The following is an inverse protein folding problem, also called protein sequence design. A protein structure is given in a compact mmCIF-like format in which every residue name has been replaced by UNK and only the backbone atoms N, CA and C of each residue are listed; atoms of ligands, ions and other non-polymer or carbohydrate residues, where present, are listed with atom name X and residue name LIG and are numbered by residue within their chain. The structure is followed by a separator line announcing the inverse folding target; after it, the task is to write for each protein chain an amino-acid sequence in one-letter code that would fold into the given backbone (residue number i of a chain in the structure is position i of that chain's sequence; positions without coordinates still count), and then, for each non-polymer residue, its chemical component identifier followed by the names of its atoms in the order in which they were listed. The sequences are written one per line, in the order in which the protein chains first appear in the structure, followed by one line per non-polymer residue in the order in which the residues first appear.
data_IF_784681251567
#
_entry.id   IF_784681251567
#
_cell.length_a   1.000
_cell.length_b   1.000
_cell.length_c   1.000
_cell.angle_alpha   90.00
_cell.angle_beta   90.00
_cell.angle_gamma   90.00
#
_symmetry.space_group_name_H-M   'P 1'
#
loop_
_entity.id
_entity.type
_entity.pdbx_description
1 polymer ?
#
# COMPACT_ATOMS: atom_id res chain seq x y z
N UNK A 1 -21.48 54.53 34.95
CA UNK A 1 -21.06 54.19 36.44
C UNK A 1 -21.70 52.78 36.00
N UNK A 2 -20.49 52.12 36.25
CA UNK A 2 -20.28 50.73 35.92
C UNK A 2 -19.81 49.66 37.54
N UNK A 3 -20.75 49.00 38.32
CA UNK A 3 -20.63 48.50 38.95
C UNK A 3 -20.00 47.14 38.72
N UNK A 4 -18.75 46.65 39.03
CA UNK A 4 -17.94 45.47 38.68
C UNK A 4 -18.10 44.57 40.42
N UNK A 5 -18.71 43.85 40.30
CA UNK A 5 -19.56 42.67 41.38
C UNK A 5 -18.31 41.17 41.64
N UNK A 6 -17.01 41.50 42.21
CA UNK A 6 -16.22 40.55 42.53
C UNK A 6 -16.86 38.72 43.02
N UNK A 7 -16.15 38.30 42.21
CA UNK A 7 -16.52 37.00 42.84
C UNK A 7 -16.09 36.41 43.99
N UNK A 8 -15.83 37.01 45.08
CA UNK A 8 -15.41 36.70 45.91
C UNK A 8 -16.09 36.52 47.35
N UNK A 9 -17.75 36.93 47.40
CA UNK A 9 -18.62 37.32 48.37
C UNK A 9 -19.45 36.30 48.33
N UNK A 10 -19.56 35.30 47.11
CA UNK A 10 -21.04 34.16 47.65
C UNK A 10 -20.24 33.03 48.18
N UNK A 11 -19.66 32.87 49.69
CA UNK A 11 -19.42 31.80 50.14
C UNK A 11 -19.25 32.34 51.84
N UNK A 12 -21.02 32.26 52.50
CA UNK A 12 -20.97 32.31 53.57
C UNK A 12 -22.50 32.71 53.81
N UNK A 13 -23.41 31.03 54.19
CA UNK A 13 -24.67 31.16 54.78
C UNK A 13 -24.76 30.07 54.66
N UNK A 14 -25.41 29.30 55.56
CA UNK A 14 -25.38 28.91 56.97
C UNK A 14 -25.79 27.04 56.47
N UNK A 15 -25.18 26.63 57.82
CA UNK A 15 -25.51 25.40 58.24
C UNK A 15 -26.74 25.36 59.22
N UNK A 16 -27.86 24.28 58.84
CA UNK A 16 -28.32 23.74 60.39
C UNK A 16 -29.09 22.88 59.60
N UNK A 17 -28.84 21.48 60.18
CA UNK A 17 -29.84 19.98 60.85
C UNK A 17 -31.17 19.74 60.03
N UNK A 18 -31.60 18.64 59.56
CA UNK A 18 -31.91 17.63 60.57
C UNK A 18 -31.87 16.26 59.27
N UNK A 19 -31.74 14.97 59.85
CA UNK A 19 -31.04 13.88 59.16
C UNK A 19 -32.97 13.51 58.91
N UNK A 20 -33.32 12.73 57.51
CA UNK A 20 -34.58 11.74 56.91
C UNK A 20 -33.29 10.79 56.34
N UNK A 21 -33.70 9.51 57.01
CA UNK A 21 -33.28 8.38 56.05
C UNK A 21 -33.77 7.76 55.55
N UNK A 22 -33.72 7.83 54.25
CA UNK A 22 -34.56 6.74 53.08
C UNK A 22 -33.41 6.39 52.35
N UNK A 23 -33.42 4.88 52.63
CA UNK A 23 -32.76 3.92 51.71
C UNK A 23 -33.39 3.49 50.74
N UNK A 24 -33.00 4.56 49.30
CA UNK A 24 -33.71 3.89 48.38
C UNK A 24 -31.95 3.30 47.92
N UNK A 25 -32.08 2.18 47.50
CA UNK A 25 -30.88 0.86 46.92
C UNK A 25 -30.95 1.63 45.53
N UNK A 26 -30.52 2.98 45.18
CA UNK A 26 -29.88 2.84 43.50
C UNK A 26 -28.38 1.42 43.20
N UNK A 27 -29.31 0.72 42.47
CA UNK A 27 -28.59 0.00 41.82
C UNK A 27 -27.22 0.87 40.63
N UNK A 28 -26.36 1.22 41.33
CA UNK A 28 -25.71 2.19 40.21
C UNK A 28 -25.13 0.98 39.06
N UNK A 29 -26.07 0.13 38.01
CA UNK A 29 -24.89 -0.48 37.07
C UNK A 29 -23.68 0.04 36.05
N UNK A 30 -22.87 -0.39 36.90
CA UNK A 30 -21.65 0.26 36.22
C UNK A 30 -21.81 -0.89 34.97
N UNK A 31 -22.28 -0.26 33.89
CA UNK A 31 -22.29 -0.68 32.28
C UNK A 31 -20.64 -0.74 32.35
N UNK A 32 -19.91 -1.69 32.47
CA UNK A 32 -18.36 -1.27 31.93
C UNK A 32 -18.45 -2.11 30.67
N UNK A 33 -18.26 -0.16 29.38
CA UNK A 33 -17.96 -0.07 28.34
C UNK A 33 -16.83 -0.88 28.50
N UNK A 34 -16.96 -1.82 27.88
CA UNK A 34 -15.48 -2.83 26.86
C UNK A 34 -15.53 -1.98 25.64
N UNK A 35 -14.44 -1.47 25.68
CA UNK A 35 -13.98 -1.29 23.91
C UNK A 35 -13.60 -2.63 23.93
N UNK A 36 -14.01 -3.23 22.81
CA UNK A 36 -13.60 -4.11 21.80
C UNK A 36 -12.52 -3.15 21.21
N UNK A 37 -11.46 -3.82 21.76
CA UNK A 37 -9.74 -3.47 21.40
C UNK A 37 -9.78 -5.02 20.14
N UNK A 38 -10.63 -4.58 18.92
CA UNK A 38 -10.24 -5.30 17.71
C UNK A 38 -8.39 -5.77 17.88
N UNK A 39 -8.20 -7.03 18.22
CA UNK A 39 -7.19 -7.34 17.81
C UNK A 39 -6.28 -7.35 16.52
N UNK A 40 -5.05 -6.73 16.79
CA UNK A 40 -4.18 -6.02 15.60
C UNK A 40 -4.40 -6.73 14.81
N UNK A 41 -4.97 -6.80 13.31
CA UNK A 41 -4.70 -7.39 12.44
C UNK A 41 -3.52 -8.06 11.81
N UNK A 42 -3.24 -9.05 11.20
CA UNK A 42 -1.76 -9.71 11.03
C UNK A 42 -1.71 -9.01 9.60
N UNK A 43 -2.58 -8.43 8.70
CA UNK A 43 -2.58 -7.31 7.84
C UNK A 43 -3.52 -6.66 7.39
N UNK A 44 -3.35 -5.60 6.86
CA UNK A 44 -4.73 -4.72 6.38
C UNK A 44 -4.48 -5.10 4.49
N UNK A 45 -5.74 -4.89 3.73
CA UNK A 45 -5.84 -4.76 2.34
C UNK A 45 -5.74 -3.72 2.11
N UNK A 46 -5.02 -3.17 0.65
CA UNK A 46 -5.55 -1.76 0.20
C UNK A 46 -5.80 -2.56 -1.25
N UNK A 47 -6.27 -1.46 -2.27
CA UNK A 47 -6.47 -2.06 -3.63
C UNK A 47 -5.72 -1.33 -4.30
N UNK A 48 -5.06 -2.38 -5.36
CA UNK A 48 -4.21 -1.43 -6.95
C UNK A 48 -5.26 -1.05 -7.68
N UNK A 49 -5.14 0.38 -8.10
CA UNK A 49 -5.47 0.66 -9.24
C UNK A 49 -5.48 -0.09 -10.37
N UNK A 50 -4.53 -0.80 -10.16
CA UNK A 50 -4.49 -1.96 -11.69
C UNK A 50 -5.23 -2.70 -11.83
N UNK A 51 -6.00 -3.00 -11.14
CA UNK A 51 -7.43 -4.08 -10.73
C UNK A 51 -8.36 -3.67 -11.28
N UNK A 52 -8.48 -2.15 -12.20
CA UNK A 52 -9.60 -1.47 -12.58
C UNK A 52 -9.37 -1.24 -14.11
N UNK A 53 -7.81 -1.51 -14.44
CA UNK A 53 -7.37 -0.99 -15.25
C UNK A 53 -8.31 -1.18 -16.81
N UNK A 54 -9.04 -2.16 -16.80
CA UNK A 54 -9.98 -1.76 -18.08
C UNK A 54 -11.14 -0.81 -17.82
N UNK A 55 -11.86 -0.66 -16.83
CA UNK A 55 -12.97 0.02 -17.07
C UNK A 55 -11.82 1.62 -16.92
N UNK A 56 -10.91 1.74 -16.18
CA UNK A 56 -10.08 2.69 -16.30
C UNK A 56 -9.61 3.49 -17.70
N UNK A 57 -8.97 2.96 -18.30
CA UNK A 57 -8.69 2.70 -19.54
C UNK A 57 -9.91 2.98 -21.41
N UNK A 58 -10.88 2.24 -20.65
CA UNK A 58 -12.31 2.17 -21.06
C UNK A 58 -12.65 3.62 -21.07
N UNK A 59 -12.64 4.72 -19.81
CA UNK A 59 -13.10 5.71 -19.09
C UNK A 59 -14.34 6.14 -19.14
N UNK A 60 -14.62 4.43 -18.14
CA UNK A 60 -16.00 4.18 -17.37
C UNK A 60 -15.83 4.63 -16.07
N UNK A 61 -14.55 4.85 -15.64
CA UNK A 61 -13.98 5.21 -14.23
C UNK A 61 -13.30 6.56 -14.54
N UNK A 62 -13.21 7.57 -13.89
CA UNK A 62 -12.19 8.66 -13.73
C UNK A 62 -11.39 8.41 -12.69
N UNK A 63 -10.14 8.49 -12.73
CA UNK A 63 -9.02 8.14 -11.51
C UNK A 63 -9.64 8.47 -10.37
N UNK A 64 -10.08 9.87 -10.26
CA UNK A 64 -10.19 10.81 -9.11
C UNK A 64 -11.80 10.11 -8.57
N UNK A 65 -12.50 8.99 -9.04
CA UNK A 65 -13.14 8.67 -8.20
C UNK A 65 -12.82 6.93 -7.84
N UNK A 66 -11.72 6.84 -8.24
CA UNK A 66 -10.83 5.68 -7.44
C UNK A 66 -11.08 5.38 -6.04
N UNK A 67 -11.09 6.32 -5.01
CA UNK A 67 -10.74 5.82 -3.53
C UNK A 67 -11.84 5.49 -3.42
N UNK A 68 -12.89 6.42 -3.88
CA UNK A 68 -14.92 6.43 -3.51
C UNK A 68 -15.10 4.76 -3.44
N UNK A 69 -14.59 4.63 -4.90
CA UNK A 69 -15.23 3.27 -6.07
C UNK A 69 -14.55 2.15 -4.58
N UNK A 70 -13.04 2.24 -4.35
CA UNK A 70 -12.41 1.08 -3.66
C UNK A 70 -13.30 1.40 -2.42
N UNK A 71 -13.61 2.17 -1.36
CA UNK A 71 -14.61 2.57 0.06
C UNK A 71 -15.69 1.67 -0.51
N UNK A 72 -16.83 2.90 -1.46
CA UNK A 72 -18.03 2.01 -1.46
C UNK A 72 -18.04 0.64 -2.01
N UNK A 73 -17.50 0.52 -3.16
CA UNK A 73 -17.93 -0.83 -3.90
C UNK A 73 -17.00 -2.17 -2.63
N UNK A 74 -16.38 -2.33 -2.79
CA UNK A 74 -15.04 -3.15 -2.04
C UNK A 74 -14.92 -2.94 -0.36
N UNK A 75 -15.64 -1.80 0.33
CA UNK A 75 -14.87 -1.52 1.51
C UNK A 75 -13.57 -1.28 2.17
N UNK A 76 -12.29 -1.11 1.06
CA UNK A 76 -11.00 -0.80 1.13
C UNK A 76 -11.35 0.28 1.37
N UNK A 77 -10.44 0.60 2.69
CA UNK A 77 -9.78 2.31 2.80
C UNK A 77 -8.36 2.44 2.53
N UNK A 78 -7.62 1.66 1.51
CA UNK A 78 -6.24 2.09 1.11
C UNK A 78 -5.93 1.59 -0.08
N UNK A 79 -5.48 2.79 -0.99
CA UNK A 79 -5.73 2.28 -1.94
C UNK A 79 -3.89 2.71 -2.72
N UNK A 80 -3.49 2.01 -3.82
CA UNK A 80 -2.28 1.93 -4.66
C UNK A 80 -2.31 2.57 -5.95
N UNK A 81 -2.21 3.96 -6.93
CA UNK A 81 -2.20 4.73 -7.46
C UNK A 81 -1.39 3.75 -8.81
N UNK A 82 -1.70 4.42 -10.02
CA UNK A 82 -0.78 4.07 -11.47
C UNK A 82 -0.76 4.93 -12.30
N UNK A 83 0.42 5.76 -12.20
CA UNK A 83 0.90 7.02 -12.95
C UNK A 83 0.12 7.22 -14.32
N UNK A 84 -0.23 5.89 -14.84
CA UNK A 84 -0.50 6.23 -16.31
C UNK A 84 -2.05 6.68 -16.21
N UNK A 85 -2.75 6.28 -15.05
CA UNK A 85 -4.22 6.83 -15.22
C UNK A 85 -4.15 8.60 -14.94
N UNK A 86 -3.21 9.27 -14.99
CA UNK A 86 -3.65 10.70 -14.53
C UNK A 86 -1.95 11.38 -14.66
N UNK A 87 -1.26 10.42 -16.24
CA UNK A 87 0.02 10.84 -16.40
C UNK A 87 0.64 12.49 -16.43
N UNK A 88 -0.45 13.45 -17.08
CA UNK A 88 0.01 14.73 -17.12
C UNK A 88 -0.61 15.06 -15.61
N UNK A 89 -1.05 14.74 -15.09
CA UNK A 89 -1.25 15.26 -13.73
C UNK A 89 -0.08 15.27 -11.99
N UNK A 90 1.17 14.58 -12.73
CA UNK A 90 1.97 14.55 -11.45
C UNK A 90 2.23 16.01 -10.72
N UNK A 91 2.20 17.72 -11.64
CA UNK A 91 2.30 18.63 -11.48
C UNK A 91 1.30 19.62 -11.24
N UNK A 92 -0.21 19.01 -11.21
CA UNK A 92 -0.98 19.96 -11.55
C UNK A 92 -1.78 19.48 -10.07
N UNK A 93 -1.18 20.61 -9.26
CA UNK A 93 -1.79 20.87 -7.85
C UNK A 93 -3.10 21.02 -7.23
N UNK A 94 -4.07 21.42 -8.72
CA UNK A 94 -5.65 21.51 -8.33
C UNK A 94 -5.85 20.18 -8.76
N UNK A 95 -5.49 19.42 -9.61
CA UNK A 95 -5.79 17.91 -10.18
C UNK A 95 -5.47 17.40 -8.35
N UNK A 96 -4.17 17.01 -8.06
CA UNK A 96 -3.95 16.34 -6.89
C UNK A 96 -4.07 16.77 -5.53
N UNK A 97 -4.76 18.29 -5.21
CA UNK A 97 -5.67 18.43 -4.46
C UNK A 97 -7.05 17.92 -4.19
N UNK A 98 -7.41 18.13 -5.62
CA UNK A 98 -8.37 17.37 -5.61
C UNK A 98 -8.90 15.45 -5.40
N UNK A 99 -7.74 14.66 -6.25
CA UNK A 99 -7.60 13.27 -5.52
C UNK A 99 -7.41 13.65 -4.16
N UNK A 100 -6.58 14.22 -3.40
CA UNK A 100 -6.09 13.65 -1.93
C UNK A 100 -7.35 14.64 -0.98
N UNK A 101 -8.70 15.11 -1.54
CA UNK A 101 -9.90 15.27 -1.14
C UNK A 101 -10.85 14.14 -0.96
N UNK A 102 -11.06 13.84 -2.21
CA UNK A 102 -11.80 12.61 -2.33
C UNK A 102 -11.21 11.35 -1.72
N UNK A 103 -9.94 11.01 -1.06
CA UNK A 103 -9.45 10.23 -0.58
C UNK A 103 -9.59 10.29 0.92
N UNK A 104 -9.38 11.28 1.61
CA UNK A 104 -9.98 12.06 2.47
C UNK A 104 -11.39 12.27 2.87
N UNK A 105 -12.29 12.43 1.97
CA UNK A 105 -13.61 12.91 2.43
C UNK A 105 -14.25 11.22 2.44
N UNK A 106 -13.80 9.77 2.18
CA UNK A 106 -13.71 8.68 1.91
C UNK A 106 -13.13 7.77 2.90
N UNK A 107 -12.21 8.67 3.77
CA UNK A 107 -11.60 7.74 5.19
C UNK A 107 -10.26 6.90 4.19
N UNK A 108 -9.98 7.13 3.17
CA UNK A 108 -8.85 6.19 1.87
C UNK A 108 -7.93 6.83 2.35
N UNK A 109 -6.91 5.91 2.62
CA UNK A 109 -5.46 6.40 2.65
C UNK A 109 -4.80 6.23 1.45
N UNK A 110 -4.31 6.87 0.77
CA UNK A 110 -3.19 7.47 -0.30
C UNK A 110 -1.64 5.83 0.51
N UNK A 111 -1.38 5.16 -0.64
CA UNK A 111 -0.39 4.34 0.10
C UNK A 111 1.06 4.43 -1.06
N UNK A 112 0.73 4.35 -2.15
CA UNK A 112 1.61 4.57 -3.40
C UNK A 112 1.40 4.93 -4.48
N UNK A 113 2.41 5.46 -5.15
CA UNK A 113 2.19 5.98 -6.84
C UNK A 113 2.47 4.68 -7.60
N UNK A 114 2.51 3.29 -8.47
CA UNK A 114 3.03 2.90 -9.48
C UNK A 114 3.43 3.28 -10.51
N UNK A 115 4.97 4.04 -11.10
CA UNK A 115 5.34 4.52 -12.12
C UNK A 115 5.66 3.62 -13.32
N UNK A 116 5.45 3.83 -14.28
CA UNK A 116 5.64 3.30 -15.55
C UNK A 116 5.62 4.05 -16.28
N UNK A 117 6.25 3.52 -17.72
CA UNK A 117 6.80 4.84 -19.07
C UNK A 117 7.58 5.57 -18.63
N UNK A 118 8.58 6.27 -17.86
CA UNK A 118 9.21 7.22 -17.10
C UNK A 118 10.86 6.88 -17.59
N UNK A 119 11.03 5.62 -18.33
CA UNK A 119 12.50 5.33 -18.79
C UNK A 119 12.75 4.25 -17.51
N UNK A 120 14.16 3.79 -18.10
CA UNK A 120 14.58 2.40 -17.66
C UNK A 120 15.60 2.79 -16.77
N UNK A 121 15.68 3.00 -15.49
CA UNK A 121 16.34 3.14 -14.37
C UNK A 121 17.89 2.92 -14.79
N UNK A 122 17.82 1.21 -15.30
CA UNK A 122 18.89 0.97 -15.56
C UNK A 122 19.73 0.90 -16.67
N UNK A 123 18.99 2.04 -17.35
CA UNK A 123 19.71 2.22 -19.04
C UNK A 123 21.12 2.36 -18.89
N UNK A 124 21.99 1.70 -19.97
CA UNK A 124 23.45 1.80 -20.18
C UNK A 124 23.65 2.96 -20.78
N UNK A 125 23.00 3.50 -21.13
CA UNK A 125 23.73 4.93 -22.00
C UNK A 125 23.34 5.85 -20.36
N UNK A 126 24.26 6.83 -20.29
CA UNK A 126 24.12 7.14 -19.23
C UNK A 126 23.00 8.55 -18.38
N UNK A 127 23.16 8.94 -19.93
CA UNK A 127 22.10 10.39 -20.37
C UNK A 127 20.68 9.89 -20.48
N UNK A 128 20.12 8.45 -20.93
CA UNK A 128 19.08 8.31 -20.89
C UNK A 128 18.58 7.79 -19.18
N UNK A 129 19.54 6.95 -18.60
CA UNK A 129 19.39 6.61 -16.79
C UNK A 129 19.08 7.85 -16.54
N UNK A 130 20.10 9.16 -16.62
CA UNK A 130 19.97 10.07 -15.99
C UNK A 130 18.47 10.99 -16.20
N UNK A 131 17.85 10.91 -17.35
CA UNK A 131 16.79 11.25 -17.34
C UNK A 131 15.70 10.20 -16.85
N UNK A 132 15.92 9.45 -16.86
CA UNK A 132 14.74 8.16 -16.47
C UNK A 132 14.50 8.71 -14.98
N UNK A 133 15.60 8.90 -14.52
CA UNK A 133 15.57 9.36 -12.99
C UNK A 133 14.74 10.63 -12.18
N UNK A 134 15.56 11.56 -13.77
CA UNK A 134 14.79 12.95 -13.33
C UNK A 134 12.85 12.81 -13.54
N UNK A 135 12.72 12.02 -14.94
CA UNK A 135 11.29 12.08 -14.58
C UNK A 135 10.58 11.43 -13.84
N UNK A 136 10.86 10.57 -12.52
CA UNK A 136 10.13 10.41 -11.53
C UNK A 136 10.63 11.19 -10.65
N UNK A 137 11.19 12.10 -10.58
CA UNK A 137 10.99 13.08 -9.62
C UNK A 137 9.88 13.92 -9.40
N UNK A 138 9.04 14.63 -10.50
CA UNK A 138 7.63 14.80 -10.25
C UNK A 138 6.81 13.56 -9.76
N UNK A 139 6.99 12.46 -9.77
CA UNK A 139 5.82 11.14 -9.16
C UNK A 139 6.66 11.34 -7.45
N UNK A 140 7.53 11.40 -7.09
CA UNK A 140 8.19 11.24 -5.93
C UNK A 140 7.54 12.50 -5.12
N UNK A 141 7.26 13.78 -5.98
CA UNK A 141 6.72 14.98 -5.29
C UNK A 141 5.19 14.77 -5.47
N UNK A 142 4.54 14.06 -6.24
CA UNK A 142 3.02 13.86 -6.28
C UNK A 142 2.69 12.91 -5.11
N UNK A 143 3.64 11.90 -4.77
CA UNK A 143 3.72 10.84 -4.03
C UNK A 143 3.41 11.22 -2.08
N UNK A 144 4.26 12.23 -2.30
CA UNK A 144 4.33 13.46 -1.09
C UNK A 144 3.36 13.80 -0.95
N UNK A 145 3.00 14.95 -1.90
CA UNK A 145 1.40 15.59 -1.70
C UNK A 145 0.27 14.86 -1.46
N UNK A 146 0.27 13.57 -1.69
CA UNK A 146 -1.07 13.16 -1.37
C UNK A 146 -0.62 11.92 -0.76
N UNK A 147 0.13 12.00 0.35
CA UNK A 147 0.26 11.40 1.50
C UNK A 147 1.08 9.68 1.63
N UNK A 148 1.70 9.75 0.11
CA UNK A 148 2.11 8.36 0.65
C UNK A 148 3.08 7.94 0.90
N UNK A 149 3.56 6.57 1.37
CA UNK A 149 4.84 6.41 2.06
C UNK A 149 5.76 5.94 0.63
N UNK A 150 5.05 5.64 -0.26
CA UNK A 150 6.90 4.88 -1.56
C UNK A 150 5.79 5.75 -2.96
N UNK A 151 7.15 5.28 -4.20
CA UNK A 151 6.59 5.39 -5.24
C UNK A 151 7.17 3.85 -5.61
N UNK A 152 6.48 3.47 -6.39
CA UNK A 152 6.96 1.82 -7.05
C UNK A 152 7.33 2.11 -8.31
N UNK A 153 8.45 1.42 -8.43
CA UNK A 153 9.47 1.85 -10.01
C UNK A 153 10.01 0.56 -10.55
N UNK A 154 9.97 0.14 -12.03
CA UNK A 154 10.75 -0.76 -12.39
C UNK A 154 12.58 -0.99 -12.45
N UNK A 155 13.40 -2.03 -12.07
CA UNK A 155 14.25 -2.12 -12.12
C UNK A 155 14.77 -2.11 -13.94
N UNK A 156 14.26 -2.03 -14.85
CA UNK A 156 14.92 -2.44 -16.36
C UNK A 156 15.89 -1.68 -16.50
N UNK A 157 16.98 -2.60 -17.62
CA UNK A 157 17.90 -2.82 -18.06
C UNK A 157 18.69 -3.25 -19.08
N UNK A 158 19.52 -3.30 -19.63
CA UNK A 158 19.93 -4.45 -20.46
C UNK A 158 21.55 -4.67 -20.21
N UNK A 159 22.08 -5.59 -20.92
CA UNK A 159 23.16 -6.54 -20.85
C UNK A 159 23.36 -7.59 -20.07
N UNK A 160 24.38 -8.07 -19.28
CA UNK A 160 24.84 -9.26 -18.68
C UNK A 160 24.01 -9.07 -17.44
N UNK A 161 23.78 -10.24 -16.77
CA UNK A 161 22.94 -9.86 -15.48
C UNK A 161 23.51 -8.87 -14.37
N UNK A 162 25.11 -8.91 -14.31
CA UNK A 162 25.81 -8.00 -13.65
C UNK A 162 26.00 -6.43 -13.86
N UNK A 163 25.78 -6.32 -15.28
CA UNK A 163 25.84 -5.13 -16.44
C UNK A 163 24.59 -4.66 -15.69
N UNK A 164 23.78 -5.38 -15.92
CA UNK A 164 22.27 -4.94 -15.42
C UNK A 164 22.04 -4.53 -13.66
N UNK A 165 22.37 -5.44 -12.98
CA UNK A 165 22.82 -5.03 -11.23
C UNK A 165 23.40 -3.84 -10.83
N UNK A 166 24.44 -3.72 -12.00
CA UNK A 166 25.13 -2.11 -11.45
C UNK A 166 24.90 -1.18 -11.75
N UNK A 167 23.55 -1.25 -13.19
CA UNK A 167 23.34 0.07 -13.99
C UNK A 167 22.29 0.29 -13.16
N UNK A 168 21.12 -0.50 -12.45
CA UNK A 168 19.95 -0.54 -11.88
C UNK A 168 20.20 0.17 -10.17
N UNK A 169 21.39 -0.47 -10.34
CA UNK A 169 21.48 0.54 -8.36
C UNK A 169 21.73 1.37 -8.83
N UNK A 170 22.89 1.91 -9.84
CA UNK A 170 23.10 3.08 -9.88
C UNK A 170 21.72 4.21 -9.88
N UNK A 171 20.84 3.80 -10.99
CA UNK A 171 19.86 5.09 -10.94
C UNK A 171 18.93 4.57 -9.62
N UNK A 172 18.91 3.76 -9.00
CA UNK A 172 18.00 3.25 -8.27
C UNK A 172 18.59 4.12 -7.25
N UNK A 173 19.44 4.33 -6.43
CA UNK A 173 20.27 4.95 -5.75
C UNK A 173 20.17 6.42 -5.71
N UNK A 174 20.25 6.85 -7.02
CA UNK A 174 20.20 8.03 -7.33
C UNK A 174 18.87 8.86 -7.21
N UNK A 175 18.14 7.98 -7.83
CA UNK A 175 16.46 8.33 -7.66
C UNK A 175 16.30 7.95 -5.70
N UNK A 176 16.74 7.05 -4.89
CA UNK A 176 15.99 7.25 -3.87
C UNK A 176 16.94 7.94 -2.86
N UNK A 177 17.68 8.60 -3.04
CA UNK A 177 18.66 10.14 -2.66
C UNK A 177 18.04 11.11 -2.71
N UNK A 178 17.14 11.21 -3.99
CA UNK A 178 16.06 12.29 -4.17
C UNK A 178 15.20 12.15 -3.10
N UNK A 179 14.68 11.31 -3.41
CA UNK A 179 13.21 10.60 -2.76
C UNK A 179 13.37 10.39 -0.75
N UNK A 180 14.19 10.41 -0.33
CA UNK A 180 14.79 10.44 0.84
C UNK A 180 14.46 11.79 1.58
N UNK A 181 15.54 13.13 0.97
CA UNK A 181 14.69 14.09 0.88
C UNK A 181 13.61 14.48 1.13
N UNK A 182 12.45 13.88 0.70
CA UNK A 182 11.27 13.90 0.58
C UNK A 182 9.90 13.14 1.66
N UNK A 183 10.91 12.25 2.48
CA UNK A 183 10.11 10.92 3.10
C UNK A 183 9.56 10.13 2.18
N UNK A 184 9.91 9.82 1.16
CA UNK A 184 9.23 8.74 0.28
C UNK A 184 10.40 7.80 -0.18
N UNK A 185 9.76 6.10 0.20
CA UNK A 185 10.59 5.33 -0.41
C UNK A 185 10.35 4.81 -1.44
N UNK A 186 11.70 4.22 -2.52
CA UNK A 186 11.76 4.15 -3.71
C UNK A 186 11.74 2.39 -3.69
N UNK A 187 10.47 1.63 -4.23
CA UNK A 187 10.28 -0.07 -4.09
C UNK A 187 10.77 -0.28 -5.58
N UNK A 188 10.74 -1.26 -5.48
CA UNK A 188 10.96 -2.15 -6.89
C UNK A 188 10.04 -3.22 -6.97
N UNK A 189 9.65 -3.57 -7.49
CA UNK A 189 8.16 -4.58 -8.06
C UNK A 189 9.11 -5.34 -8.78
N UNK A 190 9.14 -7.40 -8.53
CA UNK A 190 9.36 -8.39 -9.27
C UNK A 190 8.63 -8.50 -10.55
N UNK A 191 9.07 -7.45 -11.53
CA UNK A 191 8.04 -6.96 -13.28
C UNK A 191 8.64 -7.11 -14.48
N UNK A 192 8.90 -8.58 -14.65
CA UNK A 192 9.42 -8.96 -15.90
C UNK A 192 10.63 -8.95 -15.79
N UNK A 193 11.92 -9.48 -16.59
CA UNK A 193 13.01 -9.74 -16.73
C UNK A 193 13.39 -10.17 -15.42
N UNK A 194 14.52 -9.69 -15.44
CA UNK A 194 15.89 -10.06 -14.07
C UNK A 194 15.08 -9.68 -12.52
N UNK A 195 14.68 -8.36 -12.75
CA UNK A 195 13.69 -8.37 -11.21
C UNK A 195 12.56 -9.41 -11.19
N UNK A 196 12.23 -10.33 -11.77
CA UNK A 196 11.53 -11.79 -11.94
C UNK A 196 12.26 -12.38 -11.27
N UNK A 197 13.50 -12.62 -11.22
CA UNK A 197 14.57 -13.33 -10.61
C UNK A 197 14.81 -12.69 -8.73
N UNK A 198 14.24 -13.20 -8.05
CA UNK A 198 14.30 -13.04 -6.70
C UNK A 198 15.36 -12.82 -5.87
N UNK A 199 16.60 -13.44 -6.67
CA UNK A 199 17.79 -13.76 -5.66
C UNK A 199 18.86 -12.29 -6.52
N UNK A 200 18.22 -12.24 -7.93
CA UNK A 200 18.85 -10.86 -8.58
C UNK A 200 18.34 -9.34 -7.99
N UNK A 201 17.04 -9.70 -8.00
CA UNK A 201 16.64 -8.53 -7.37
C UNK A 201 17.18 -7.76 -5.69
N UNK A 202 17.51 -9.15 -5.05
CA UNK A 202 17.59 -8.80 -3.59
C UNK A 202 18.86 -8.55 -3.46
N UNK A 203 19.58 -9.15 -5.04
CA UNK A 203 21.42 -8.45 -4.85
C UNK A 203 21.38 -6.67 -5.10
N UNK A 204 20.43 -6.40 -6.01
CA UNK A 204 20.07 -4.97 -6.63
C UNK A 204 19.99 -4.36 -4.96
N UNK A 205 19.06 -4.85 -4.29
CA UNK A 205 18.87 -3.89 -3.32
C UNK A 205 20.02 -4.19 -2.17
N UNK A 206 20.61 -5.07 -1.85
CA UNK A 206 22.00 -5.10 -1.60
C UNK A 206 23.20 -3.92 -1.81
N UNK A 207 23.08 -3.70 -2.70
CA UNK A 207 24.33 -2.81 -4.00
C UNK A 207 23.76 -1.14 -3.55
N UNK A 208 22.09 -1.03 -3.41
CA UNK A 208 22.21 0.33 -3.21
C UNK A 208 22.42 0.36 -1.95
N UNK A 209 21.78 -0.57 -0.86
CA UNK A 209 22.24 -0.31 0.75
C UNK A 209 21.74 1.15 1.37
N UNK A 210 19.92 1.52 1.14
CA UNK A 210 19.33 2.56 1.30
C UNK A 210 18.27 2.12 2.06
N UNK A 211 17.99 2.58 3.35
CA UNK A 211 16.64 2.35 4.36
C UNK A 211 15.60 2.49 3.21
N UNK A 212 15.59 3.53 2.80
CA UNK A 212 14.48 4.33 1.85
C UNK A 212 14.33 3.37 0.79
N UNK A 213 15.08 2.91 -0.11
CA UNK A 213 15.07 1.62 -0.85
C UNK A 213 14.70 0.68 -0.64
N UNK A 214 13.90 -0.46 -1.61
CA UNK A 214 13.29 -1.46 -0.97
C UNK A 214 12.41 -2.09 -2.06
N UNK A 215 11.45 -3.38 -1.54
CA UNK A 215 10.58 -4.31 -2.74
C UNK A 215 9.58 -3.67 -2.83
N UNK A 216 8.44 -4.38 -3.65
CA UNK A 216 6.83 -4.44 -3.47
C UNK A 216 6.97 -6.13 -4.10
N UNK A 217 7.06 -7.21 -3.41
CA UNK A 217 6.63 -8.32 -3.84
C UNK A 217 5.34 -8.66 -4.19
N UNK A 218 5.89 -8.97 -5.83
CA UNK A 218 4.44 -9.53 -6.20
C UNK A 218 4.28 -11.07 -6.35
N UNK A 219 3.06 -11.60 -6.40
CA UNK A 219 2.56 -12.95 -6.00
C UNK A 219 2.33 -13.81 -7.42
N UNK A 220 2.57 -12.85 -8.66
CA UNK A 220 2.24 -13.66 -9.59
C UNK A 220 3.38 -13.11 -10.87
N UNK A 221 4.22 -11.95 -10.64
CA UNK A 221 5.15 -11.66 -11.68
C UNK A 221 6.61 -12.28 -11.62
N UNK A 222 6.43 -13.56 -12.05
CA UNK A 222 7.89 -14.80 -11.77
C UNK A 222 8.60 -14.97 -12.73
N UNK A 223 7.94 -14.29 -14.39
CA UNK A 223 8.23 -14.81 -15.69
C UNK A 223 9.60 -13.83 -15.58
N UNK A 224 11.12 -14.61 -15.98
CA UNK A 224 12.08 -13.74 -16.46
C UNK A 224 12.27 -13.80 -17.94
N UNK A 225 12.04 -14.66 -18.83
CA UNK A 225 12.01 -14.70 -20.39
C UNK A 225 10.29 -15.81 -20.49
N UNK A 226 10.58 -15.93 -21.82
CA UNK A 226 9.77 -16.48 -22.51
C UNK A 226 9.05 -18.16 -21.75
N UNK A 227 9.56 -19.28 -21.92
CA UNK A 227 10.09 -20.45 -21.09
C UNK A 227 11.04 -19.99 -19.72
N UNK A 228 11.07 -19.11 -18.88
CA UNK A 228 11.70 -19.25 -17.85
C UNK A 228 10.98 -18.14 -16.49
N UNK A 229 11.16 -19.29 -15.84
CA UNK A 229 9.92 -19.04 -14.22
C UNK A 229 10.58 -19.16 -12.88
N UNK A 230 10.78 -17.86 -12.19
CA UNK A 230 11.59 -18.25 -10.96
C UNK A 230 10.30 -18.83 -9.84
N UNK A 231 10.71 -19.49 -9.11
CA UNK A 231 10.14 -20.07 -8.12
C UNK A 231 9.60 -18.79 -7.03
N UNK A 232 8.16 -18.50 -6.85
CA UNK A 232 7.47 -17.75 -6.87
C UNK A 232 7.60 -17.37 -5.16
N UNK A 233 7.38 -18.58 -4.45
CA UNK A 233 7.64 -19.11 -3.23
C UNK A 233 9.03 -18.34 -2.65
N UNK A 234 9.90 -18.97 -3.29
CA UNK A 234 11.31 -18.75 -3.10
C UNK A 234 11.62 -16.82 -3.18
N UNK A 235 11.30 -16.72 -4.65
CA UNK A 235 10.96 -15.21 -4.67
C UNK A 235 10.92 -14.23 -3.76
N UNK A 236 9.16 -14.61 -3.47
CA UNK A 236 8.83 -13.81 -2.55
C UNK A 236 9.90 -13.59 -1.09
N UNK A 237 9.92 -14.51 -0.45
CA UNK A 237 11.03 -15.15 0.45
C UNK A 237 12.36 -14.35 0.63
N UNK A 238 13.18 -14.27 -0.59
CA UNK A 238 14.12 -13.98 -0.80
C UNK A 238 14.03 -11.60 -0.75
N UNK A 239 13.06 -11.34 -1.39
CA UNK A 239 12.64 -9.78 -1.53
C UNK A 239 12.02 -9.54 -0.15
N UNK A 240 11.29 -10.25 0.88
CA UNK A 240 10.22 -9.93 1.84
C UNK A 240 11.54 -9.22 3.10
N UNK A 241 12.93 -9.35 3.12
CA UNK A 241 13.40 -8.56 3.60
C UNK A 241 13.94 -7.04 3.41
N UNK A 242 13.66 -6.82 2.07
CA UNK A 242 13.20 -5.50 1.58
C UNK A 242 12.33 -4.72 1.78
N UNK A 243 10.96 -5.95 1.74
CA UNK A 243 9.33 -4.80 1.50
C UNK A 243 9.31 -4.09 2.21
N UNK A 244 8.64 -3.32 1.58
CA UNK A 244 7.87 -2.09 2.44
C UNK A 244 6.58 -1.65 1.85
N UNK A 245 6.08 -3.13 0.99
CA UNK A 245 4.66 -2.94 1.04
C UNK A 245 4.75 -4.68 0.05
N UNK A 246 3.28 -5.08 -0.49
CA UNK A 246 3.35 -5.93 -1.09
C UNK A 246 2.03 -6.46 -2.57
N UNK A 247 2.14 -6.98 -3.10
CA UNK A 247 1.18 -7.09 -3.93
C UNK A 247 0.79 -8.55 -4.49
N UNK A 248 -0.50 -8.50 -4.07
CA UNK A 248 -1.35 -9.79 -3.89
C UNK A 248 -1.94 -10.10 -5.61
N UNK A 249 -1.34 -10.15 -6.16
CA UNK A 249 -1.38 -10.72 -7.95
C UNK A 249 -2.69 -11.83 -8.07
N UNK A 250 -3.33 -11.75 -8.55
CA UNK A 250 -4.32 -12.61 -8.54
C UNK A 250 -5.02 -13.10 -10.27
N UNK A 251 -5.15 -13.79 -10.48
CA UNK A 251 -5.56 -13.99 -12.11
C UNK A 251 -7.18 -14.90 -12.42
N UNK A 252 -7.38 -16.20 -11.48
CA UNK A 252 -8.32 -17.46 -11.65
C UNK A 252 -8.63 -17.73 -10.46
N UNK A 253 -9.70 -18.02 -10.19
CA UNK A 253 -10.32 -18.78 -9.04
C UNK A 253 -11.21 -20.19 -9.30
N UNK A 254 -10.88 -21.03 -8.54
CA UNK A 254 -11.39 -22.05 -8.68
C UNK A 254 -12.79 -22.08 -7.49
N UNK A 255 -13.83 -23.63 -7.57
CA UNK A 255 -14.40 -23.97 -7.04
C UNK A 255 -14.98 -23.03 -5.67
N UNK A 256 -13.88 -23.65 -4.78
CA UNK A 256 -13.46 -23.12 -3.34
C UNK A 256 -13.15 -21.64 -3.26
N UNK A 257 -13.13 -20.76 -4.63
CA UNK A 257 -12.59 -19.29 -4.16
C UNK A 257 -10.92 -19.40 -3.64
N UNK A 258 -10.14 -20.52 -4.07
CA UNK A 258 -8.64 -20.75 -3.96
C UNK A 258 -8.07 -20.17 -5.60
N UNK A 259 -6.75 -19.05 -5.50
CA UNK A 259 -6.64 -18.51 -6.72
C UNK A 259 -5.79 -19.77 -7.00
N UNK A 260 -5.55 -19.89 -8.65
CA UNK A 260 -5.36 -21.56 -9.15
C UNK A 260 -3.71 -21.17 -9.21
N UNK A 261 -2.96 -20.19 -9.65
CA UNK A 261 -1.47 -20.12 -9.89
C UNK A 261 -0.44 -19.87 -8.35
N UNK A 262 -1.30 -19.53 -7.56
CA UNK A 262 -0.62 -19.24 -5.85
C UNK A 262 -1.49 -19.43 -4.86
N UNK A 263 -0.74 -20.82 -4.45
CA UNK A 263 -1.30 -21.22 -2.89
C UNK A 263 -0.97 -19.57 -1.93
N UNK A 264 -2.16 -18.60 -1.51
CA UNK A 264 -2.34 -18.19 -1.13
C UNK A 264 -1.94 -18.29 0.23
N UNK A 265 -2.80 -19.47 0.67
CA UNK A 265 -2.04 -19.44 2.47
C UNK A 265 -0.42 -19.74 2.63
N UNK A 266 0.35 -21.03 1.83
CA UNK A 266 1.36 -20.90 1.92
C UNK A 266 2.10 -19.76 0.98
N UNK A 267 1.95 -18.89 0.23
CA UNK A 267 2.44 -17.19 0.59
C UNK A 267 2.09 -16.39 1.19
N UNK A 268 1.26 -16.44 2.21
CA UNK A 268 1.30 -15.39 3.37
C UNK A 268 1.70 -15.95 4.59
N UNK A 269 2.76 -16.89 4.99
CA UNK A 269 3.06 -17.41 5.87
C UNK A 269 4.47 -17.13 5.46
N UNK A 270 4.65 -17.19 4.06
CA UNK A 270 6.15 -16.11 3.65
C UNK A 270 6.31 -14.84 4.02
N UNK A 271 5.19 -14.40 3.38
CA UNK A 271 5.17 -12.70 4.47
C UNK A 271 5.10 -12.28 5.86
N UNK A 272 4.30 -13.39 6.09
CA UNK A 272 4.14 -13.30 7.73
C UNK A 272 5.18 -13.38 8.68
N UNK A 273 5.47 -14.56 8.11
CA UNK A 273 7.00 -15.23 8.51
C UNK A 273 8.51 -14.19 8.43
N UNK A 274 8.51 -13.30 7.59
CA UNK A 274 9.21 -12.04 7.35
C UNK A 274 8.79 -10.73 8.77
N UNK A 275 8.19 -10.76 9.25
CA UNK A 275 7.54 -10.17 10.53
C UNK A 275 7.04 -9.26 9.48
N UNK A 276 6.24 -9.20 8.37
CA UNK A 276 5.25 -8.14 7.50
C UNK A 276 3.78 -7.90 7.85
N UNK A 277 3.72 -6.90 8.52
CA UNK A 277 2.33 -5.93 9.02
C UNK A 277 1.37 -5.09 8.19
N UNK A 278 2.27 -4.96 7.19
CA UNK A 278 1.70 -3.46 6.10
C UNK A 278 0.17 -4.19 5.69
N UNK A 279 0.35 -3.51 4.14
CA UNK A 279 -0.72 -3.37 3.48
C UNK A 279 -0.67 -4.22 2.60
N UNK A 280 -1.31 -5.41 2.11
CA UNK A 280 -1.33 -6.51 1.03
C UNK A 280 -2.17 -5.95 0.32
N UNK A 281 -1.83 -5.46 -1.20
CA UNK A 281 -2.51 -4.89 -2.48
C UNK A 281 -3.29 -5.85 -2.92
N UNK A 282 -4.76 -5.86 -3.10
CA UNK A 282 -5.24 -6.39 -4.24
C UNK A 282 -4.90 -6.27 -5.67
N UNK A 283 -4.51 -7.08 -6.42
CA UNK A 283 -3.91 -6.60 -8.01
C UNK A 283 -4.38 -7.77 -8.85
N UNK A 284 -5.58 -7.55 -9.50
CA UNK A 284 -6.58 -8.70 -10.52
C UNK A 284 -6.23 -8.31 -11.48
N UNK A 285 -5.25 -9.76 -12.09
CA UNK A 285 -5.56 -9.53 -13.38
C UNK A 285 -5.52 -10.17 -14.64
N UNK A 286 -6.80 -11.12 -14.11
CA UNK A 286 -7.68 -12.15 -14.59
C UNK A 286 -8.77 -11.66 -15.72
N UNK A 287 -8.86 -12.48 -16.56
CA UNK A 287 -9.81 -12.53 -17.60
C UNK A 287 -11.36 -13.48 -17.70
N UNK A 288 -11.02 -14.38 -16.82
CA UNK A 288 -12.37 -15.26 -16.39
C UNK A 288 -13.58 -14.39 -16.28
N UNK A 289 -12.97 -13.79 -15.13
CA UNK A 289 -13.92 -12.67 -14.16
C UNK A 289 -14.01 -11.41 -14.16
N UNK A 290 -15.05 -10.82 -14.57
CA UNK A 290 -15.06 -8.86 -14.37
C UNK A 290 -13.96 -8.27 -13.11
N UNK A 291 -13.48 -7.12 -13.57
CA UNK A 291 -12.74 -6.69 -12.44
C UNK A 291 -13.28 -6.41 -11.02
N UNK A 292 -15.10 -6.26 -10.79
CA UNK A 292 -15.41 -6.27 -9.36
C UNK A 292 -15.62 -7.82 -9.09
N UNK A 293 -15.83 -8.78 -9.96
CA UNK A 293 -15.89 -9.89 -9.31
C UNK A 293 -14.28 -10.48 -8.63
N UNK A 294 -13.65 -10.08 -9.79
CA UNK A 294 -12.01 -10.23 -8.84
C UNK A 294 -11.15 -9.96 -8.03
N UNK A 295 -11.70 -8.45 -8.03
CA UNK A 295 -11.28 -7.52 -6.91
C UNK A 295 -12.11 -8.57 -5.18
N UNK A 296 -13.57 -9.00 -5.90
CA UNK A 296 -14.31 -8.82 -4.53
C UNK A 296 -13.54 -10.56 -4.37
N UNK A 297 -12.91 -11.50 -5.19
CA UNK A 297 -12.57 -13.15 -4.98
C UNK A 297 -10.93 -12.80 -4.51
N UNK A 298 -10.35 -11.87 -4.57
CA UNK A 298 -9.04 -11.83 -4.39
C UNK A 298 -9.27 -11.35 -2.79
N UNK A 299 -10.17 -10.45 -2.74
CA UNK A 299 -10.26 -9.84 -0.54
C UNK A 299 -11.05 -11.10 -0.31
N UNK A 300 -11.93 -11.63 -0.72
CA UNK A 300 -12.36 -12.53 0.13
C UNK A 300 -11.48 -13.44 0.62
N UNK A 301 -10.95 -14.03 -0.43
CA UNK A 301 -9.11 -15.01 0.07
C UNK A 301 -8.31 -14.10 0.89
N UNK A 302 -7.86 -13.24 0.80
CA UNK A 302 -6.89 -12.76 1.97
C UNK A 302 -7.44 -12.21 3.27
N UNK A 303 -9.03 -12.28 3.50
CA UNK A 303 -9.64 -12.37 4.73
C UNK A 303 -9.61 -13.67 5.03
N UNK A 304 -10.03 -14.85 4.33
CA UNK A 304 -10.04 -16.22 4.51
C UNK A 304 -8.72 -16.55 5.55
N UNK A 305 -7.64 -16.60 4.58
CA UNK A 305 -6.80 -16.41 4.77
C UNK A 305 -6.03 -15.55 6.20
N UNK A 306 -6.53 -14.69 6.18
CA UNK A 306 -5.92 -14.11 7.63
C UNK A 306 -6.88 -14.38 9.02
N UNK A 307 -8.17 -15.01 8.68
CA UNK A 307 -8.57 -15.58 9.36
C UNK A 307 -8.22 -16.96 9.87
N UNK A 308 -7.55 -17.40 8.96
CA UNK A 308 -7.30 -19.08 9.31
C UNK A 308 -5.78 -18.85 9.91
N UNK A 309 -4.98 -17.60 9.18
CA UNK A 309 -3.33 -17.89 9.78
C UNK A 309 -3.66 -16.93 11.28
N UNK A 310 -4.37 -16.40 11.73
CA UNK A 310 -4.50 -15.52 12.77
C UNK A 310 -4.10 -16.22 14.21
N UNK A 311 -4.50 -17.58 14.65
CA UNK A 311 -4.05 -18.34 15.47
C UNK A 311 -3.02 -18.72 15.26
N UNK A 312 -1.75 -18.28 14.19
CA UNK A 312 -0.65 -19.06 13.90
C UNK A 312 0.50 -17.66 14.26
N UNK A 313 0.13 -16.76 14.52
CA UNK A 313 0.92 -15.72 14.27
C UNK A 313 0.29 -14.60 14.91
N UNK A 314 -0.39 -14.40 16.28
CA UNK A 314 -0.86 -13.62 17.31
C UNK A 314 -0.17 -14.08 18.65
#
# INVERSE_FOLDING_TARGET
MTYQVSRRQLLKAVATSVPVTVLSRSSILLGVFQACRSEPQLYSISLAEWSLHRTLNAGELDNLDFPATARGDYGIEAVEYVNSFFKDKAEDQGYLTDLKQRADDNGVRSLLIMCDGEGALGDPEEAARTQAVENHYRWVEAAKFLGCHSVRVNAQSRGTPEEQQDLASDGLQRLTEFAAGHDINVIVENHGGLSSNGAWLSSVMRAVDHPRCGTLPDFGNFRIAEDDWYDRYQGVSELMPFAKAVSAKSHDFDEHGDETGTDYMRMMRVVLDAGYRGHVGIEYEGSRLSEPEGISATKALLEKTRAVLADEYH
#
